data_IF_029700992109
#
_entry.id   IF_029700992109
#
_cell.length_a   1.000
_cell.length_b   1.000
_cell.length_c   1.000
_cell.angle_alpha   90.00
_cell.angle_beta   90.00
_cell.angle_gamma   90.00
#
_symmetry.space_group_name_H-M   'P 1'
#
loop_
_entity.id
_entity.type
_entity.pdbx_description
1 polymer ?
#
# COMPACT_ATOMS: atom_id res chain seq x y z
N UNK A 1 -3.29 -23.57 37.18
CA UNK A 1 -2.22 -22.77 36.50
C UNK A 1 -2.39 -22.88 34.90
N UNK A 2 -2.09 -21.56 34.32
CA UNK A 2 -2.75 -20.86 33.36
C UNK A 2 -1.23 -21.47 32.32
N UNK A 3 -1.40 -22.33 31.51
CA UNK A 3 -1.09 -22.46 30.22
C UNK A 3 -0.42 -21.40 29.14
N UNK A 4 1.27 -20.98 29.44
CA UNK A 4 2.13 -19.89 29.24
C UNK A 4 1.60 -20.81 27.78
N UNK A 5 1.16 -19.46 26.64
CA UNK A 5 1.42 -19.45 25.16
C UNK A 5 2.71 -20.34 24.53
N UNK A 6 2.81 -21.33 24.06
CA UNK A 6 3.98 -21.15 23.14
C UNK A 6 4.92 -20.04 22.79
N UNK A 7 6.00 -20.30 22.65
CA UNK A 7 6.88 -19.01 22.60
C UNK A 7 6.72 -18.87 21.00
N UNK A 8 6.53 -17.60 20.29
CA UNK A 8 6.37 -17.45 19.27
C UNK A 8 7.42 -17.39 17.92
N UNK A 9 7.15 -18.24 16.93
CA UNK A 9 8.41 -18.77 16.37
C UNK A 9 9.50 -16.92 15.55
N UNK A 10 10.50 -17.26 15.71
CA UNK A 10 11.14 -15.77 15.50
C UNK A 10 10.44 -15.52 13.87
N UNK A 11 10.92 -14.63 13.57
CA UNK A 11 10.79 -14.25 11.82
C UNK A 11 11.93 -13.08 11.95
N UNK A 12 11.87 -13.22 10.69
CA UNK A 12 13.26 -12.57 9.78
C UNK A 12 12.07 -11.19 9.01
N UNK A 13 13.27 -10.15 9.92
CA UNK A 13 12.25 -8.77 9.02
C UNK A 13 13.17 -7.64 8.56
N UNK A 14 13.20 -7.08 7.60
CA UNK A 14 14.00 -6.05 6.90
C UNK A 14 13.07 -4.52 7.06
N UNK A 15 13.61 -3.70 7.38
CA UNK A 15 12.48 -2.42 7.52
C UNK A 15 13.74 -1.18 7.39
N UNK A 16 13.22 0.31 7.50
CA UNK A 16 14.32 1.03 7.33
C UNK A 16 14.24 1.51 9.04
N UNK A 17 15.38 2.30 9.60
CA UNK A 17 15.77 2.43 10.76
C UNK A 17 15.14 3.12 11.31
N UNK A 18 14.26 4.06 11.03
CA UNK A 18 13.32 5.26 11.64
C UNK A 18 12.11 4.65 11.85
N UNK A 19 11.86 3.21 11.37
CA UNK A 19 10.45 2.34 11.86
C UNK A 19 11.24 1.23 13.20
N UNK A 20 12.87 1.51 13.52
CA UNK A 20 13.15 1.11 14.85
C UNK A 20 13.10 2.01 16.11
N UNK A 21 13.06 3.57 15.28
CA UNK A 21 12.96 4.62 16.79
C UNK A 21 12.02 4.70 16.88
N UNK A 22 10.93 4.69 16.56
CA UNK A 22 8.82 4.56 16.36
C UNK A 22 8.66 3.32 17.46
N UNK A 23 9.00 3.68 19.07
CA UNK A 23 9.11 2.85 19.74
C UNK A 23 7.92 1.83 20.27
N UNK A 24 6.52 2.23 19.36
CA UNK A 24 5.83 1.43 18.77
C UNK A 24 5.22 1.49 17.86
N UNK A 25 5.61 0.79 16.65
CA UNK A 25 4.99 0.47 15.38
C UNK A 25 4.05 -0.39 15.11
N UNK A 26 2.77 0.17 14.98
CA UNK A 26 1.56 -0.90 14.94
C UNK A 26 1.58 -0.74 13.24
N UNK A 27 1.07 -2.14 13.28
CA UNK A 27 0.65 -2.63 12.10
C UNK A 27 -1.49 -2.46 11.53
N UNK A 28 -1.81 -2.03 10.93
CA UNK A 28 -3.17 -1.67 10.36
C UNK A 28 -3.44 -2.79 9.35
N UNK A 29 -4.47 -3.62 9.44
CA UNK A 29 -4.88 -4.01 7.81
C UNK A 29 -5.31 -3.05 7.22
N UNK A 30 -5.55 -3.19 6.24
CA UNK A 30 -6.21 -1.89 5.02
C UNK A 30 -5.83 -2.89 3.58
N UNK A 31 -7.09 -2.86 2.29
CA UNK A 31 -7.40 -3.07 1.63
C UNK A 31 -6.20 -2.39 0.60
N UNK A 32 -5.45 -3.38 -0.08
CA UNK A 32 -4.72 -3.70 -1.00
C UNK A 32 -4.70 -2.31 -2.22
N UNK A 33 -4.64 -0.92 -2.28
CA UNK A 33 -5.38 -0.06 -3.48
C UNK A 33 -5.80 -0.33 -4.44
N UNK A 34 -5.37 -1.58 -5.08
CA UNK A 34 -5.51 -1.71 -6.46
C UNK A 34 -6.49 -3.49 -6.45
N UNK A 35 -6.49 -3.87 -5.26
CA UNK A 35 -7.02 -5.38 -5.05
C UNK A 35 -8.34 -5.45 -4.29
N UNK A 36 -7.99 -4.79 -3.51
CA UNK A 36 -8.72 -4.44 -1.91
C UNK A 36 -8.72 -5.61 -1.12
N UNK A 37 -7.74 -6.57 -1.81
CA UNK A 37 -7.15 -7.87 -0.32
C UNK A 37 -6.50 -7.30 0.67
N UNK A 38 -6.73 -7.83 2.17
CA UNK A 38 -6.44 -6.99 3.24
C UNK A 38 -4.92 -7.48 2.78
N UNK A 39 -4.25 -6.69 3.52
CA UNK A 39 -2.85 -6.43 3.77
C UNK A 39 -2.15 -5.27 4.82
N UNK A 40 -1.23 -5.86 5.20
CA UNK A 40 -0.51 -5.23 6.65
C UNK A 40 -0.03 -3.88 5.96
N UNK A 41 -0.34 -2.74 6.93
CA UNK A 41 0.63 -1.55 6.65
C UNK A 41 1.06 -0.94 8.09
N UNK A 42 2.28 -0.51 8.32
CA UNK A 42 2.37 0.63 9.21
C UNK A 42 2.60 1.98 9.03
N UNK A 43 1.79 2.65 9.73
CA UNK A 43 1.57 3.91 9.65
C UNK A 43 2.19 4.77 10.31
N UNK A 44 3.08 5.85 10.38
CA UNK A 44 3.47 7.00 11.41
C UNK A 44 4.32 8.19 10.57
N UNK A 45 3.69 9.29 11.65
CA UNK A 45 3.89 10.46 11.45
C UNK A 45 5.29 10.54 9.99
N UNK A 46 6.48 9.57 10.63
CA UNK A 46 7.25 10.19 9.32
C UNK A 46 6.97 9.66 7.79
N UNK A 47 6.31 8.62 7.49
CA UNK A 47 5.74 7.92 6.55
C UNK A 47 4.65 6.85 6.93
N UNK A 48 4.43 6.20 5.45
CA UNK A 48 3.54 4.66 5.48
C UNK A 48 4.86 3.95 5.02
N UNK A 49 4.27 2.62 5.49
CA UNK A 49 5.37 1.37 4.91
C UNK A 49 4.16 0.18 4.55
N UNK A 50 4.07 -0.77 3.44
CA UNK A 50 3.52 -2.18 3.30
C UNK A 50 4.42 -3.13 4.05
N UNK A 51 4.14 -3.94 4.41
CA UNK A 51 4.37 -5.00 4.36
C UNK A 51 4.41 -6.24 3.63
N UNK A 52 5.35 -6.35 2.65
CA UNK A 52 5.84 -7.24 1.89
C UNK A 52 6.04 -8.27 2.28
N UNK A 53 6.09 -9.86 2.30
CA UNK A 53 6.50 -11.04 2.25
C UNK A 53 7.33 -11.77 0.87
N UNK A 54 8.13 -11.83 1.25
CA UNK A 54 9.20 -12.54 -0.07
C UNK A 54 9.45 -13.90 0.78
N UNK A 55 8.55 -14.89 -0.09
CA UNK A 55 9.00 -16.20 0.70
C UNK A 55 10.21 -16.89 -0.66
N UNK A 56 10.86 -18.04 -0.21
CA UNK A 56 11.84 -18.88 -1.01
C UNK A 56 10.71 -19.91 -2.17
N UNK A 57 11.32 -19.78 -3.60
CA UNK A 57 10.60 -20.71 -4.75
C UNK A 57 10.25 -22.34 -3.64
N UNK A 58 9.51 -22.58 -3.90
CA UNK A 58 9.03 -23.76 -2.60
C UNK A 58 10.15 -24.90 -3.19
N UNK A 59 11.06 -25.22 -4.26
CA UNK A 59 11.52 -26.11 -4.63
C UNK A 59 13.21 -26.14 -3.75
N UNK A 60 13.43 -24.75 -3.95
CA UNK A 60 14.58 -24.92 -3.06
C UNK A 60 14.86 -24.84 -1.46
N UNK A 61 13.87 -24.66 -0.72
CA UNK A 61 13.70 -25.08 0.84
C UNK A 61 15.03 -24.08 1.88
N UNK A 62 14.80 -22.91 1.51
CA UNK A 62 15.85 -22.10 2.20
C UNK A 62 15.62 -21.95 3.51
N UNK A 63 15.97 -21.60 4.22
CA UNK A 63 16.31 -21.12 5.87
C UNK A 63 17.02 -20.03 6.04
N UNK A 64 16.42 -19.13 7.20
CA UNK A 64 17.56 -18.30 7.87
C UNK A 64 18.47 -18.73 9.09
N UNK A 65 19.64 -18.41 8.81
CA UNK A 65 20.38 -18.66 9.91
C UNK A 65 20.44 -17.32 10.72
N UNK A 66 19.72 -17.09 11.76
CA UNK A 66 19.48 -15.75 12.57
C UNK A 66 21.33 -15.32 14.15
N UNK A 67 21.98 -14.95 13.82
CA UNK A 67 23.34 -14.80 15.08
C UNK A 67 22.27 -13.92 15.83
N UNK A 68 22.31 -14.08 16.89
CA UNK A 68 22.24 -13.54 18.33
C UNK A 68 23.22 -12.83 18.05
N UNK A 69 22.96 -10.95 18.25
CA UNK A 69 23.96 -10.16 18.46
C UNK A 69 24.15 -9.93 20.14
N UNK A 70 23.69 -10.80 20.81
CA UNK A 70 24.07 -10.76 22.27
C UNK A 70 25.14 -12.30 22.47
N UNK A 71 26.60 -12.05 22.63
CA UNK A 71 27.46 -12.60 22.63
C UNK A 71 27.07 -14.16 23.90
N UNK A 72 25.60 -13.94 24.72
CA UNK A 72 25.40 -15.12 25.48
C UNK A 72 24.04 -15.64 24.80
N UNK A 73 23.31 -15.51 23.77
CA UNK A 73 22.22 -16.18 23.72
C UNK A 73 22.60 -16.95 22.24
N UNK A 74 21.84 -18.19 22.63
CA UNK A 74 22.08 -19.08 20.64
C UNK A 74 21.42 -18.20 19.71
N UNK A 75 21.56 -18.27 18.37
CA UNK A 75 21.04 -17.85 17.68
C UNK A 75 19.69 -18.92 17.09
N UNK A 76 19.20 -18.25 15.99
CA UNK A 76 17.39 -18.80 16.20
C UNK A 76 17.75 -19.03 14.41
N UNK A 77 16.90 -20.16 14.44
CA UNK A 77 16.50 -20.38 12.39
C UNK A 77 15.26 -20.29 12.44
N UNK A 78 15.02 -19.53 11.57
CA UNK A 78 13.76 -19.26 10.38
C UNK A 78 13.41 -20.39 9.19
N UNK A 79 13.14 -21.71 9.42
CA UNK A 79 13.01 -22.44 9.22
C UNK A 79 12.11 -22.38 7.23
N UNK A 80 11.02 -21.60 7.68
CA UNK A 80 10.44 -21.46 6.25
C UNK A 80 11.30 -20.19 5.05
N UNK A 81 12.64 -19.76 5.61
CA UNK A 81 12.85 -18.83 4.50
C UNK A 81 12.69 -17.71 4.44
N UNK A 82 11.30 -17.29 4.83
CA UNK A 82 10.49 -15.93 4.53
C UNK A 82 11.12 -14.79 5.57
N UNK A 83 11.66 -13.87 4.12
CA UNK A 83 11.60 -12.30 5.08
C UNK A 83 10.56 -11.84 4.71
N UNK A 84 10.13 -10.69 6.00
CA UNK A 84 9.33 -9.88 5.69
C UNK A 84 10.04 -8.46 5.30
N UNK A 85 9.59 -7.65 4.83
CA UNK A 85 10.15 -6.46 4.39
C UNK A 85 8.97 -4.98 4.24
N UNK A 86 9.42 -4.08 5.43
CA UNK A 86 8.35 -3.15 5.30
C UNK A 86 9.10 -2.20 4.61
N UNK A 87 8.42 -1.86 3.27
CA UNK A 87 8.74 -1.04 1.97
C UNK A 87 8.42 0.25 2.60
N UNK A 88 9.09 1.28 2.34
CA UNK A 88 8.11 2.96 2.21
C UNK A 88 7.25 2.41 0.95
N UNK A 89 6.11 3.28 1.33
CA UNK A 89 4.94 3.63 0.30
C UNK A 89 4.31 5.03 0.86
N UNK A 90 3.82 5.68 -0.29
CA UNK A 90 3.02 6.85 -0.57
C UNK A 90 2.09 7.09 -0.05
N UNK A 91 1.67 7.22 1.34
CA UNK A 91 0.24 7.43 1.88
C UNK A 91 -0.80 7.84 0.83
N UNK A 92 -0.23 8.82 -0.17
CA UNK A 92 -1.92 9.04 -1.27
C UNK A 92 -1.69 7.80 -2.16
N UNK A 93 -1.11 6.83 -2.09
CA UNK A 93 -1.79 5.74 -3.08
C UNK A 93 -2.61 4.94 -2.17
N UNK A 94 -2.16 5.12 -0.69
CA UNK A 94 -3.28 4.41 0.07
C UNK A 94 -4.24 4.48 0.07
N UNK A 95 -4.37 6.09 0.59
CA UNK A 95 -5.41 6.88 0.31
C UNK A 95 -6.56 6.74 -0.82
N UNK A 96 -5.51 6.58 -1.96
CA UNK A 96 -6.53 6.54 -3.38
C UNK A 96 -7.42 5.65 -3.67
N UNK A 97 -6.70 4.02 -2.99
CA UNK A 97 -7.11 2.70 -2.59
C UNK A 97 -8.57 2.67 -1.60
N UNK A 98 -8.25 3.29 -0.88
CA UNK A 98 -9.59 3.40 0.18
C UNK A 98 -10.54 4.11 -0.07
N UNK A 99 -10.29 5.59 -1.02
CA UNK A 99 -11.57 6.15 -1.46
C UNK A 99 -11.59 5.95 -2.73
N UNK A 100 -11.56 4.72 -3.72
CA UNK A 100 -11.71 4.61 -4.91
C UNK A 100 -13.38 4.64 -5.16
N UNK A 101 -14.08 3.63 -4.45
CA UNK A 101 -15.48 4.34 -4.06
C UNK A 101 -16.03 5.42 -4.44
N UNK A 102 -15.04 6.77 -3.33
CA UNK A 102 -16.01 8.19 -4.04
C UNK A 102 -15.27 9.01 -5.09
N UNK A 103 -14.71 7.75 -6.20
CA UNK A 103 -14.55 8.11 -7.62
C UNK A 103 -15.65 8.63 -8.41
N UNK A 104 -15.64 10.07 -8.56
CA UNK A 104 -16.16 11.00 -9.70
C UNK A 104 -17.84 11.05 -8.67
N UNK A 105 -17.69 11.23 -7.46
CA UNK A 105 -18.26 11.86 -6.61
C UNK A 105 -18.55 13.44 -6.91
N UNK A 106 -19.30 14.07 -6.49
CA UNK A 106 -19.64 15.54 -6.46
C UNK A 106 -19.68 15.88 -5.74
N UNK A 107 -19.95 15.82 -4.48
CA UNK A 107 -20.12 16.20 -3.24
C UNK A 107 -19.09 15.99 -1.93
N UNK A 108 -18.74 16.89 -1.39
CA UNK A 108 -17.71 17.02 -0.19
C UNK A 108 -18.18 16.75 0.71
N UNK A 109 -17.17 15.68 1.16
CA UNK A 109 -17.82 15.05 2.21
C UNK A 109 -16.45 15.76 3.45
N UNK A 110 -17.13 15.47 4.85
CA UNK A 110 -16.00 15.29 6.39
C UNK A 110 -14.98 13.99 6.57
N UNK A 111 -13.69 14.58 6.38
CA UNK A 111 -12.85 13.42 6.79
C UNK A 111 -13.41 11.83 7.49
N UNK A 112 -13.99 12.07 8.32
CA UNK A 112 -14.79 10.77 9.75
C UNK A 112 -16.10 10.27 8.25
N UNK A 113 -16.89 11.18 7.37
CA UNK A 113 -17.93 10.62 7.10
C UNK A 113 -16.97 9.85 5.74
N UNK A 114 -15.99 10.08 5.27
CA UNK A 114 -15.17 9.55 4.35
C UNK A 114 -14.70 7.91 4.68
N UNK A 115 -14.45 8.38 6.26
CA UNK A 115 -13.96 7.03 6.78
C UNK A 115 -14.83 5.98 6.98
N UNK A 116 -16.12 6.42 7.13
CA UNK A 116 -17.22 5.44 7.48
C UNK A 116 -17.91 4.77 6.24
N UNK A 117 -18.12 5.57 5.13
CA UNK A 117 -17.80 5.22 3.76
C UNK A 117 -16.89 4.16 3.35
N UNK A 118 -15.73 4.86 3.19
CA UNK A 118 -14.66 3.38 2.96
C UNK A 118 -14.76 2.49 4.00
N UNK A 119 -14.84 2.27 4.77
CA UNK A 119 -14.68 1.01 6.25
C UNK A 119 -16.12 0.21 5.47
N UNK A 120 -16.94 0.19 5.25
CA UNK A 120 -18.73 -0.09 5.20
C UNK A 120 -18.04 -1.02 3.72
N UNK A 121 -17.75 0.21 2.08
CA UNK A 121 -17.31 0.00 1.66
C UNK A 121 -16.40 -1.70 0.95
N UNK A 122 -15.26 -1.16 1.79
CA UNK A 122 -14.23 -2.32 1.78
C UNK A 122 -14.66 -3.55 2.58
N UNK A 123 -15.23 -3.38 3.86
CA UNK A 123 -16.33 -4.65 4.38
C UNK A 123 -16.93 -5.71 3.37
N UNK A 124 -18.24 -4.80 2.66
CA UNK A 124 -18.93 -4.92 1.82
C UNK A 124 -18.46 -6.01 0.86
N UNK A 125 -17.27 -5.44 0.09
CA UNK A 125 -16.34 -6.16 -1.10
C UNK A 125 -15.81 -7.42 -0.20
N UNK A 126 -15.28 -7.43 0.61
CA UNK A 126 -14.29 -8.62 1.30
C UNK A 126 -15.40 -9.61 1.43
N UNK A 127 -16.62 -9.11 2.36
CA UNK A 127 -17.84 -10.09 2.15
C UNK A 127 -18.00 -10.65 1.00
N UNK A 128 -17.98 -10.10 0.03
CA UNK A 128 -18.48 -10.89 -0.77
C UNK A 128 -17.40 -11.96 -1.84
N UNK A 129 -16.08 -11.56 -1.80
CA UNK A 129 -14.92 -12.20 -2.12
C UNK A 129 -14.89 -13.81 -1.32
N UNK A 130 -15.03 -13.13 -0.21
CA UNK A 130 -14.79 -14.03 0.86
C UNK A 130 -16.52 -15.40 0.55
N UNK A 131 -17.58 -14.82 0.63
CA UNK A 131 -18.89 -15.61 0.07
C UNK A 131 -18.38 -16.71 -1.35
N UNK A 132 -17.72 -16.10 -2.48
CA UNK A 132 -17.15 -16.79 -3.57
C UNK A 132 -15.88 -17.78 -3.07
N UNK A 133 -15.37 -17.55 -2.13
CA UNK A 133 -14.17 -19.08 -2.07
C UNK A 133 -15.15 -19.79 -0.96
N UNK A 134 -16.04 -19.61 -0.43
CA UNK A 134 -16.47 -20.94 0.50
C UNK A 134 -16.10 -21.71 2.17
N UNK A 135 -14.98 -20.93 2.16
CA UNK A 135 -13.84 -21.89 3.12
C UNK A 135 -13.54 -20.79 4.36
N UNK A 136 -14.28 -19.31 4.38
CA UNK A 136 -14.03 -18.63 5.42
C UNK A 136 -14.78 -17.62 6.37
N UNK A 137 -14.58 -18.15 7.96
CA UNK A 137 -15.84 -17.37 8.68
C UNK A 137 -16.09 -16.16 8.22
N UNK A 138 -17.59 -15.50 8.66
CA UNK A 138 -18.58 -14.48 8.35
C UNK A 138 -17.27 -13.30 8.28
N UNK A 139 -16.86 -12.65 7.61
CA UNK A 139 -15.88 -11.79 7.65
C UNK A 139 -16.64 -10.72 8.57
N UNK A 140 -16.05 -10.00 9.44
CA UNK A 140 -16.50 -8.71 10.00
C UNK A 140 -17.22 -7.38 9.10
N UNK A 141 -18.23 -7.29 9.42
CA UNK A 141 -19.24 -6.02 7.97
C UNK A 141 -18.66 -4.76 8.61
N UNK A 142 -17.47 -4.60 9.44
CA UNK A 142 -16.76 -3.10 9.03
C UNK A 142 -15.05 -3.31 9.20
N UNK A 143 -14.45 -2.85 8.39
CA UNK A 143 -13.31 -3.08 8.44
C UNK A 143 -12.59 -2.11 9.59
N UNK A 144 -11.59 -2.56 10.27
CA UNK A 144 -11.58 -2.33 11.46
C UNK A 144 -10.65 -1.04 11.88
N UNK A 145 -9.40 -1.46 10.90
CA UNK A 145 -8.37 0.15 11.13
C UNK A 145 -8.23 1.28 9.75
N UNK A 146 -9.23 1.01 9.25
CA UNK A 146 -9.62 1.96 8.07
C UNK A 146 -10.00 3.41 8.65
N UNK A 147 -10.65 3.30 9.37
CA UNK A 147 -11.14 5.26 10.21
C UNK A 147 -10.03 5.57 11.25
N UNK A 148 -9.57 4.09 11.97
CA UNK A 148 -8.49 5.01 12.73
C UNK A 148 -6.99 5.31 11.35
N UNK A 149 -6.88 5.03 10.49
CA UNK A 149 -5.72 5.08 9.93
C UNK A 149 -6.29 6.70 9.49
N UNK A 150 -7.09 6.78 9.24
CA UNK A 150 -7.65 7.94 8.02
C UNK A 150 -7.55 8.59 8.91
N UNK A 151 -7.94 8.67 10.40
CA UNK A 151 -8.09 9.69 11.28
C UNK A 151 -6.61 10.26 11.75
N UNK A 152 -5.71 9.50 11.43
CA UNK A 152 -4.24 9.74 11.53
C UNK A 152 -3.86 11.24 10.89
N UNK A 153 -2.72 12.16 11.82
CA UNK A 153 -2.38 13.08 11.67
C UNK A 153 -1.59 13.00 10.11
N UNK A 154 -0.87 12.13 9.98
CA UNK A 154 -0.12 11.98 8.72
C UNK A 154 -0.70 11.81 7.66
N UNK A 155 -2.31 11.50 7.52
CA UNK A 155 -2.85 11.23 6.52
C UNK A 155 -3.29 12.56 5.53
N UNK A 156 -3.54 14.02 6.63
CA UNK A 156 -3.73 15.09 5.91
C UNK A 156 -3.24 15.58 4.77
N UNK A 157 -2.25 15.63 4.83
CA UNK A 157 -1.42 16.35 3.75
C UNK A 157 -1.59 15.27 2.51
N UNK A 158 -1.26 13.95 2.49
CA UNK A 158 -2.06 13.14 1.29
C UNK A 158 -3.48 13.31 1.32
N UNK A 159 -4.22 13.29 2.43
CA UNK A 159 -5.76 13.85 1.14
C UNK A 159 -5.57 14.96 0.74
N UNK A 160 -5.04 15.97 1.37
CA UNK A 160 -5.13 17.70 0.34
C UNK A 160 -4.65 17.34 -1.15
N UNK A 161 -3.60 16.35 -1.15
CA UNK A 161 -2.65 16.52 -2.45
C UNK A 161 -3.72 15.69 -3.42
N UNK A 162 -4.80 14.87 -2.63
CA UNK A 162 -6.02 14.11 -4.03
C UNK A 162 -6.83 14.60 -3.91
N UNK A 163 -7.01 15.63 -3.03
CA UNK A 163 -9.02 16.35 -3.21
C UNK A 163 -8.96 17.99 -3.34
N UNK A 164 -9.84 17.95 -3.88
CA UNK A 164 -10.22 19.18 -3.60
C UNK A 164 -10.79 19.51 -2.26
N UNK A 165 -10.60 20.67 -1.57
CA UNK A 165 -10.57 20.90 0.08
C UNK A 165 -11.84 22.03 0.19
N UNK A 166 -12.77 22.53 0.99
CA UNK A 166 -13.27 23.71 1.50
C UNK A 166 -13.59 23.45 3.02
N UNK A 167 -13.50 24.60 3.05
CA UNK A 167 -13.37 25.07 4.86
C UNK A 167 -14.93 25.02 5.46
N UNK A 168 -15.20 23.98 6.44
CA UNK A 168 -16.08 23.70 6.90
C UNK A 168 -15.89 23.39 8.45
N UNK A 169 -16.46 24.82 9.23
CA UNK A 169 -16.67 24.68 10.84
C UNK A 169 -16.76 23.84 11.70
N UNK A 170 -17.41 22.75 11.14
CA UNK A 170 -18.34 21.81 12.13
C UNK A 170 -17.38 20.37 11.34
N UNK A 171 -16.42 20.62 10.96
CA UNK A 171 -15.98 19.23 10.54
C UNK A 171 -14.69 19.08 11.35
N UNK A 172 -14.06 18.14 12.30
CA UNK A 172 -13.02 17.42 13.18
C UNK A 172 -11.75 18.42 12.84
N UNK A 173 -11.66 18.60 11.05
CA UNK A 173 -10.35 19.28 10.92
C UNK A 173 -10.36 20.62 10.16
N UNK A 174 -12.00 21.08 10.16
CA UNK A 174 -12.42 22.35 9.74
C UNK A 174 -12.31 22.17 8.45
N UNK A 175 -11.98 20.72 7.63
CA UNK A 175 -12.30 21.06 6.18
C UNK A 175 -13.65 19.63 5.42
N UNK A 176 -13.92 20.01 4.48
CA UNK A 176 -14.57 18.66 3.27
C UNK A 176 -13.72 18.31 2.36
N UNK A 177 -13.89 17.32 1.60
CA UNK A 177 -12.75 16.50 1.21
C UNK A 177 -14.12 15.83 -0.38
N UNK A 178 -13.01 16.02 -1.34
CA UNK A 178 -13.77 15.65 -2.73
C UNK A 178 -12.43 15.43 -3.51
N UNK A 179 -12.60 14.15 -3.51
CA UNK A 179 -11.45 13.51 -4.75
C UNK A 179 -11.40 14.26 -6.05
N UNK A 180 -10.45 14.54 -7.07
CA UNK A 180 -10.06 15.95 -7.83
C UNK A 180 -9.18 15.31 -8.59
N UNK A 181 -9.83 14.74 -9.74
CA UNK A 181 -9.30 13.63 -11.05
C UNK A 181 -7.98 14.78 -11.68
N UNK A 182 -8.06 15.72 -11.59
CA UNK A 182 -6.42 17.03 -11.96
C UNK A 182 -5.04 16.57 -11.00
N UNK A 183 -6.10 16.66 -9.42
CA UNK A 183 -5.07 16.03 -9.32
C UNK A 183 -4.60 15.02 -8.52
N UNK A 184 -5.22 13.95 -8.96
CA UNK A 184 -5.20 12.73 -8.77
C UNK A 184 -3.81 12.75 -10.09
N UNK A 185 -4.58 12.73 -11.22
CA UNK A 185 -3.64 12.21 -12.50
C UNK A 185 -2.25 12.96 -12.52
N UNK A 186 -1.96 14.24 -11.75
CA UNK A 186 -1.21 15.16 -12.04
C UNK A 186 -0.12 14.43 -10.78
N UNK A 187 -0.58 13.62 -9.44
CA UNK A 187 0.48 13.25 -8.62
C UNK A 187 0.66 11.44 -9.46
N UNK A 188 -0.13 10.65 -10.27
CA UNK A 188 0.56 9.91 -10.74
C UNK A 188 0.95 10.18 -12.13
N UNK A 189 1.11 11.01 -12.53
CA UNK A 189 2.24 11.50 -13.76
C UNK A 189 3.47 11.43 -12.87
N UNK A 190 3.18 12.65 -11.74
CA UNK A 190 4.94 12.64 -11.10
C UNK A 190 5.31 11.47 -10.85
N UNK A 191 4.44 10.20 -9.91
CA UNK A 191 5.43 9.32 -9.37
C UNK A 191 5.74 8.67 -10.97
N UNK A 192 5.06 8.19 -11.69
CA UNK A 192 5.93 7.48 -13.16
C UNK A 192 7.39 8.30 -13.73
N UNK A 193 7.51 9.71 -13.44
CA UNK A 193 8.74 10.19 -13.86
C UNK A 193 9.63 9.95 -12.63
N UNK A 194 9.21 10.12 -11.38
CA UNK A 194 9.73 9.54 -10.06
C UNK A 194 10.87 8.39 -10.32
N UNK A 195 9.30 6.73 -10.60
CA UNK A 195 9.96 5.82 -10.94
C UNK A 195 11.21 5.59 -11.80
N UNK A 196 10.91 6.60 -13.15
CA UNK A 196 11.85 6.36 -14.26
C UNK A 196 13.08 7.19 -13.23
N UNK A 197 13.32 8.07 -13.03
CA UNK A 197 14.91 9.05 -12.07
C UNK A 197 15.40 8.03 -10.82
N UNK A 198 14.72 7.40 -10.06
CA UNK A 198 15.20 7.22 -9.11
C UNK A 198 15.40 4.99 -9.29
N UNK A 199 15.07 4.29 -10.53
CA UNK A 199 15.59 3.45 -10.63
C UNK A 199 15.86 2.95 -12.03
N UNK A 200 16.51 3.90 -12.51
CA UNK A 200 16.58 3.67 -14.48
C UNK A 200 17.09 2.02 -14.83
N UNK A 201 18.16 1.29 -13.58
CA UNK A 201 18.64 0.10 -14.12
C UNK A 201 17.65 -0.89 -14.28
N UNK A 202 16.44 -0.39 -12.45
CA UNK A 202 15.46 -1.86 -13.12
C UNK A 202 14.51 -1.48 -13.63
N UNK A 203 14.24 -0.54 -14.38
CA UNK A 203 13.16 0.23 -15.53
C UNK A 203 13.91 -0.67 -16.81
N UNK A 204 15.09 -0.24 -17.02
CA UNK A 204 16.12 -0.81 -18.39
C UNK A 204 16.14 -2.29 -18.49
N UNK A 205 16.22 -3.18 -16.98
CA UNK A 205 16.23 -4.74 -17.29
C UNK A 205 14.75 -5.01 -17.68
N UNK A 206 13.78 -4.27 -17.09
CA UNK A 206 12.36 -4.91 -17.33
C UNK A 206 11.94 -4.23 -18.78
N UNK A 207 11.88 -3.30 -19.14
CA UNK A 207 11.56 -3.00 -20.72
C UNK A 207 12.61 -3.30 -22.01
N UNK A 208 13.56 -4.20 -21.56
CA UNK A 208 14.30 -5.17 -22.37
C UNK A 208 13.32 -6.24 -23.22
N UNK A 209 12.21 -6.67 -22.08
CA UNK A 209 11.28 -7.65 -22.33
C UNK A 209 10.45 -6.83 -23.66
N UNK A 210 10.32 -5.79 -23.77
CA UNK A 210 9.14 -5.57 -24.58
C UNK A 210 9.30 -4.39 -25.77
N UNK A 211 11.12 -4.50 -25.59
CA UNK A 211 11.74 -3.66 -26.74
C UNK A 211 12.50 -4.28 -28.01
N UNK A 212 12.28 -4.35 -29.29
CA UNK A 212 13.03 -5.28 -30.04
C UNK A 212 14.49 -4.66 -30.24
N UNK A 213 15.23 -5.98 -30.58
CA UNK A 213 17.16 -5.90 -30.92
C UNK A 213 17.77 -4.52 -30.97
N UNK A 214 16.70 -3.64 -32.51
CA UNK A 214 17.11 -2.44 -32.86
C UNK A 214 15.93 -1.40 -32.88
N UNK A 215 15.45 -1.48 -31.64
CA UNK A 215 14.66 -0.27 -31.31
C UNK A 215 15.56 1.41 -31.61
N UNK A 216 14.71 2.40 -31.27
CA UNK A 216 15.25 3.85 -31.66
C UNK A 216 14.84 4.04 -30.14
N UNK A 217 15.89 4.69 -29.85
CA UNK A 217 15.87 5.29 -28.66
C UNK A 217 14.05 6.27 -28.13
N UNK A 218 13.22 6.23 -29.00
CA UNK A 218 12.20 7.20 -29.21
C UNK A 218 11.32 5.53 -28.10
N UNK A 219 11.42 4.57 -29.07
CA UNK A 219 10.89 2.95 -29.06
C UNK A 219 11.49 2.62 -27.15
N UNK A 220 12.42 2.85 -26.96
CA UNK A 220 13.35 2.71 -25.62
C UNK A 220 12.63 3.44 -24.50
N UNK A 221 12.80 4.56 -24.86
CA UNK A 221 11.82 5.42 -23.81
C UNK A 221 10.49 5.35 -23.57
N UNK A 222 9.74 5.09 -24.50
CA UNK A 222 8.01 4.37 -24.69
C UNK A 222 8.31 3.21 -23.63
N UNK A 223 8.61 2.18 -23.98
CA UNK A 223 8.79 1.15 -23.29
C UNK A 223 9.48 1.20 -21.62
N UNK A 224 9.79 1.82 -21.37
CA UNK A 224 10.38 2.83 -20.15
C UNK A 224 9.51 3.16 -18.98
N UNK A 225 8.84 3.89 -20.27
CA UNK A 225 7.86 4.65 -19.58
C UNK A 225 6.35 4.08 -19.02
N UNK A 226 6.31 3.04 -20.44
CA UNK A 226 5.41 1.88 -19.83
C UNK A 226 5.81 1.31 -18.89
N UNK A 227 6.62 0.81 -18.78
CA UNK A 227 6.77 -0.01 -17.40
C UNK A 227 6.58 0.63 -15.76
N UNK A 228 7.41 1.80 -16.03
CA UNK A 228 7.00 2.92 -14.84
C UNK A 228 5.44 3.03 -14.70
N UNK A 229 4.55 3.50 -15.63
CA UNK A 229 3.58 3.45 -15.77
C UNK A 229 2.55 1.67 -14.86
N UNK A 230 2.95 1.05 -15.40
CA UNK A 230 2.41 -0.51 -14.70
C UNK A 230 2.82 -1.10 -13.24
N UNK A 231 3.90 -0.53 -13.17
CA UNK A 231 4.14 -0.57 -12.02
C UNK A 231 3.62 0.56 -11.03
N UNK A 232 3.59 1.95 -11.31
CA UNK A 232 2.38 2.93 -10.67
C UNK A 232 0.90 2.47 -10.49
N UNK A 233 0.82 1.56 -11.34
CA UNK A 233 -1.13 1.09 -11.83
C UNK A 233 -0.52 -0.28 -11.10
N UNK A 234 -0.12 -0.65 -10.30
CA UNK A 234 0.05 -1.98 -9.42
C UNK A 234 -0.67 -1.48 -8.14
N UNK A 235 -0.87 -0.27 -7.72
CA UNK A 235 -1.14 0.70 -6.46
C UNK A 235 -2.25 1.20 -6.99
N UNK A 236 -2.89 1.37 -8.28
CA UNK A 236 -3.81 2.30 -8.41
C UNK A 236 -5.43 1.75 -8.70
N UNK A 237 -6.17 1.82 -8.17
CA UNK A 237 -7.56 1.01 -8.19
C UNK A 237 -7.97 0.94 -9.86
N UNK A 238 -8.82 -0.02 -10.14
CA UNK A 238 -8.90 -0.44 -11.79
C UNK A 238 -9.37 0.63 -12.29
N UNK A 239 -10.81 1.07 -11.75
CA UNK A 239 -11.34 2.33 -12.57
C UNK A 239 -10.57 3.78 -12.74
N UNK A 240 -9.97 3.97 -11.96
CA UNK A 240 -8.93 5.06 -11.74
C UNK A 240 -7.71 5.22 -12.71
N UNK A 241 -6.99 3.42 -12.72
CA UNK A 241 -6.69 3.81 -13.91
C UNK A 241 -7.07 3.08 -15.10
N UNK A 242 -8.12 3.08 -15.75
CA UNK A 242 -8.47 3.18 -16.83
C UNK A 242 -8.81 4.65 -17.51
N UNK A 243 -9.30 5.27 -16.27
CA UNK A 243 -9.66 6.41 -16.93
C UNK A 243 -7.93 7.41 -17.23
N UNK A 244 -6.83 7.14 -16.43
CA UNK A 244 -5.59 7.59 -15.86
C UNK A 244 -5.34 7.50 -17.45
N UNK A 245 -4.70 6.12 -17.95
CA UNK A 245 -4.81 5.59 -19.07
C UNK A 245 -4.89 6.51 -20.23
N UNK A 246 -6.11 7.15 -20.37
CA UNK A 246 -6.66 7.66 -21.59
C UNK A 246 -6.74 9.07 -21.68
N UNK A 247 -5.51 10.02 -20.59
CA UNK A 247 -4.83 10.62 -20.39
C UNK A 247 -3.81 10.49 -21.49
N UNK A 248 -2.82 9.58 -21.73
CA UNK A 248 -1.19 9.33 -22.34
C UNK A 248 -1.62 9.20 -24.44
#
# INVERSE_FOLDING_TARGET
>A
MASAAPPRPPMAWAYPADVQEAARTRLYVLPHPRTGVPTYYAVQDTGAYELLVVRPEQRAGRSWMLASGQAKRPGHMVREGVLHVLSPMDPALLLLGLLAPQWGERRFCPRDDLAEAAAEHHATQRAAMAAEHAALAPPELVWPDIATVLALPAMQAPLERLCATQPEPSAADGLVYRLDEAKVFALLHRKVDSVLRAAPEVIDAQSQRHVPMHATETERAAAQRRVATDLVAAYVPLGIDEAWRKTF
#
